data_IF_487996972213
#
_entry.id   IF_487996972213
#
_cell.length_a   1.000
_cell.length_b   1.000
_cell.length_c   1.000
_cell.angle_alpha   90.00
_cell.angle_beta   90.00
_cell.angle_gamma   90.00
#
_symmetry.space_group_name_H-M   'P 1'
#
loop_
_entity.id
_entity.type
_entity.pdbx_description
1 polymer ?
#
# COMPACT_ATOMS: atom_id res chain seq x y z
N UNK A 1 -11.27 0.09 20.34
CA UNK A 1 -10.27 0.21 19.61
C UNK A 1 -10.43 -0.17 18.09
N UNK A 2 -10.39 -1.65 17.65
CA UNK A 2 -10.25 -1.90 15.93
C UNK A 2 -11.67 -1.44 15.42
N UNK A 3 -12.61 -1.28 15.98
CA UNK A 3 -14.03 -0.85 15.43
C UNK A 3 -13.64 0.71 14.87
N UNK A 4 -12.85 1.57 15.91
CA UNK A 4 -12.52 2.80 15.71
C UNK A 4 -11.39 3.24 14.12
N UNK A 5 -10.41 2.04 14.02
CA UNK A 5 -10.09 2.05 13.14
C UNK A 5 -10.21 1.54 11.94
N UNK A 6 -11.27 0.49 11.84
CA UNK A 6 -11.75 0.28 10.92
C UNK A 6 -13.43 1.01 10.25
N UNK A 7 -13.63 1.82 10.42
CA UNK A 7 -14.37 2.98 10.39
C UNK A 7 -14.01 3.89 10.27
N UNK A 8 -12.50 3.91 9.96
CA UNK A 8 -11.64 4.90 9.63
C UNK A 8 -11.25 4.73 8.06
N UNK A 9 -11.19 3.61 7.54
CA UNK A 9 -10.73 2.92 6.50
C UNK A 9 -12.59 2.49 5.59
N UNK A 10 -13.05 1.78 6.24
CA UNK A 10 -14.73 1.06 5.29
C UNK A 10 -15.60 1.99 5.34
N UNK A 11 -15.95 2.06 4.38
CA UNK A 11 -17.27 3.36 4.39
C UNK A 11 -18.53 2.34 4.69
N UNK A 12 -18.24 0.83 4.28
CA UNK A 12 -19.20 -0.18 4.07
C UNK A 12 -18.82 -1.24 5.11
N UNK A 13 -19.32 -1.53 6.61
CA UNK A 13 -18.81 -2.08 7.52
C UNK A 13 -20.11 -3.24 7.80
N UNK A 14 -19.65 -4.43 7.72
CA UNK A 14 -20.61 -5.63 8.20
C UNK A 14 -20.01 -6.54 9.72
N UNK A 15 -20.31 -6.19 10.52
CA UNK A 15 -19.84 -7.41 11.36
C UNK A 15 -20.19 -8.45 11.75
N UNK A 16 -19.53 -9.71 11.33
CA UNK A 16 -20.21 -11.22 11.67
C UNK A 16 -19.46 -11.89 12.59
N UNK A 17 -19.79 -13.16 13.29
CA UNK A 17 -19.84 -13.92 14.55
C UNK A 17 -19.17 -14.35 13.89
N UNK A 18 -19.51 -15.22 12.84
CA UNK A 18 -18.56 -16.27 11.61
C UNK A 18 -18.65 -15.63 10.35
N UNK A 19 -16.59 -15.56 10.09
CA UNK A 19 -16.39 -14.49 8.84
C UNK A 19 -17.06 -16.22 7.82
N UNK A 20 -16.75 -17.49 8.04
CA UNK A 20 -17.00 -18.65 7.22
C UNK A 20 -18.99 -17.81 6.88
N UNK A 21 -19.42 -18.02 7.43
CA UNK A 21 -21.43 -17.26 7.19
C UNK A 21 -21.51 -16.36 5.83
N UNK A 22 -20.31 -16.24 5.05
CA UNK A 22 -20.45 -15.73 3.97
C UNK A 22 -19.78 -16.74 2.60
N UNK A 23 -20.87 -17.82 2.73
CA UNK A 23 -20.38 -18.67 1.29
C UNK A 23 -20.52 -17.91 -0.37
N UNK A 24 -20.91 -16.80 -0.21
CA UNK A 24 -21.61 -16.32 -2.18
C UNK A 24 -20.46 -15.18 -2.01
N UNK A 25 -19.79 -14.31 -0.65
CA UNK A 25 -19.20 -13.63 -1.54
C UNK A 25 -17.53 -13.51 -2.11
N UNK A 26 -17.55 -12.82 -3.24
CA UNK A 26 -16.50 -12.64 -4.18
C UNK A 26 -15.32 -12.30 -2.95
N UNK A 27 -14.29 -12.35 -2.56
CA UNK A 27 -13.39 -12.51 -1.26
C UNK A 27 -12.06 -11.77 -2.15
N UNK A 28 -11.63 -10.82 -1.94
CA UNK A 28 -10.80 -10.37 -2.91
C UNK A 28 -9.31 -10.48 -2.12
N UNK A 29 -9.72 -9.66 -0.61
CA UNK A 29 -8.79 -9.80 0.64
C UNK A 29 -9.05 -10.21 1.63
N UNK A 30 -8.37 -11.08 2.66
CA UNK A 30 -7.96 -10.91 4.02
C UNK A 30 -7.73 -10.00 4.79
N UNK A 31 -7.97 -9.15 5.18
CA UNK A 31 -6.98 -8.07 6.49
C UNK A 31 -7.17 -8.52 7.69
N UNK A 32 -6.10 -8.62 8.20
CA UNK A 32 -5.89 -8.97 9.55
C UNK A 32 -5.42 -8.15 10.28
N UNK A 33 -5.58 -7.69 11.05
CA UNK A 33 -4.96 -6.71 12.21
C UNK A 33 -4.59 -7.18 13.69
N UNK A 34 -3.34 -6.14 13.60
CA UNK A 34 -2.90 -7.14 14.93
C UNK A 34 -2.51 -6.00 16.22
N UNK A 35 -3.38 -6.29 17.02
CA UNK A 35 -2.82 -5.40 18.48
C UNK A 35 -1.63 -4.70 19.10
N UNK A 36 -0.40 -5.91 18.32
CA UNK A 36 0.65 -5.18 18.25
C UNK A 36 1.44 -5.06 17.02
N UNK A 37 2.83 -5.11 17.33
CA UNK A 37 3.56 -5.03 15.66
C UNK A 37 3.36 -5.94 14.61
N UNK A 38 2.66 -6.03 14.03
CA UNK A 38 2.33 -7.37 13.17
C UNK A 38 3.20 -7.66 12.25
N UNK A 39 4.60 -6.79 12.37
CA UNK A 39 5.95 -7.79 11.59
C UNK A 39 6.36 -8.54 12.83
N UNK A 40 6.33 -8.49 13.71
CA UNK A 40 6.94 -9.83 14.84
C UNK A 40 5.87 -10.67 14.96
N UNK A 41 4.39 -10.85 14.94
CA UNK A 41 3.25 -11.42 14.91
C UNK A 41 2.66 -12.29 14.10
N UNK A 42 1.61 -11.56 13.71
CA UNK A 42 0.61 -11.84 12.67
C UNK A 42 1.54 -12.39 11.52
N UNK A 43 2.47 -11.52 10.85
CA UNK A 43 2.90 -11.55 9.56
C UNK A 43 3.78 -13.19 9.55
N UNK A 44 4.79 -13.24 10.75
CA UNK A 44 5.59 -14.77 10.12
C UNK A 44 4.99 -15.73 10.87
N UNK A 45 3.34 -15.70 11.64
CA UNK A 45 2.64 -16.84 11.36
C UNK A 45 1.86 -17.45 10.49
N UNK A 46 1.46 -15.82 9.52
CA UNK A 46 0.90 -16.53 8.21
C UNK A 46 1.68 -16.60 7.04
N UNK A 47 3.19 -15.93 7.05
CA UNK A 47 3.81 -16.30 5.77
C UNK A 47 4.32 -17.88 6.03
N UNK A 48 3.40 -18.81 6.79
CA UNK A 48 3.91 -20.31 6.65
C UNK A 48 2.89 -20.78 5.11
N UNK A 49 2.04 -19.97 4.84
CA UNK A 49 1.08 -19.92 4.11
C UNK A 49 1.55 -19.28 2.57
N UNK A 50 3.21 -18.38 2.62
CA UNK A 50 3.40 -18.09 1.35
C UNK A 50 3.93 -18.76 0.24
N UNK A 51 3.12 -18.87 -0.74
CA UNK A 51 3.48 -19.83 -2.18
C UNK A 51 1.57 -20.46 -2.71
N UNK A 52 1.11 -20.56 -1.42
CA UNK A 52 -0.65 -20.97 -1.72
C UNK A 52 -1.16 -19.45 -1.56
N UNK A 53 -0.76 -17.73 -0.85
CA UNK A 53 -1.62 -16.96 -0.86
C UNK A 53 -0.44 -16.44 -0.73
N UNK A 54 -0.33 -14.47 -1.36
CA UNK A 54 0.40 -14.02 -0.87
C UNK A 54 0.30 -12.97 0.28
N UNK A 55 1.29 -13.35 1.22
CA UNK A 55 1.02 -12.53 2.14
C UNK A 55 1.82 -11.06 2.53
N UNK A 56 1.46 -9.89 2.91
CA UNK A 56 1.79 -8.74 2.75
C UNK A 56 1.76 -8.16 3.54
N UNK A 57 2.84 -7.79 4.72
CA UNK A 57 2.63 -6.59 5.56
C UNK A 57 2.45 -5.44 4.89
N UNK A 58 0.99 -4.72 4.92
CA UNK A 58 0.35 -3.14 4.84
C UNK A 58 0.58 -2.31 5.51
N UNK A 59 0.81 -2.90 6.91
CA UNK A 59 1.31 -1.19 7.92
C UNK A 59 1.81 -1.52 9.08
N UNK A 60 1.92 -1.00 10.36
CA UNK A 60 2.54 -1.58 11.53
C UNK A 60 1.25 -2.38 12.04
N UNK A 61 -0.17 -2.32 12.09
CA UNK A 61 -0.98 -3.21 12.76
C UNK A 61 -1.41 -4.34 11.71
N UNK A 62 -1.05 -3.65 10.31
CA UNK A 62 -1.77 -4.74 9.42
C UNK A 62 -1.25 -5.82 8.64
N UNK A 63 -1.58 -7.05 7.93
CA UNK A 63 -1.39 -8.53 7.45
C UNK A 63 -2.66 -8.82 6.16
N UNK A 64 -2.12 -8.21 5.04
CA UNK A 64 -3.27 -8.66 3.66
C UNK A 64 -2.57 -9.79 3.76
N UNK A 65 -3.53 -10.58 2.83
CA UNK A 65 -3.80 -12.43 2.63
C UNK A 65 -4.03 -11.91 1.14
N UNK A 66 -4.08 -12.13 0.33
CA UNK A 66 -4.26 -12.11 -1.09
C UNK A 66 -4.28 -13.67 -1.99
N UNK A 67 -4.73 -13.37 -3.40
CA UNK A 67 -4.25 -14.15 -4.19
C UNK A 67 -2.79 -14.37 -4.65
N UNK A 68 -2.29 -14.97 -5.39
CA UNK A 68 -0.62 -14.94 -5.62
C UNK A 68 -0.59 -13.80 -7.11
N UNK A 69 0.24 -13.02 -7.17
CA UNK A 69 0.40 -11.88 -7.84
C UNK A 69 -0.45 -11.01 -7.78
N UNK A 70 -1.47 -10.71 -6.91
CA UNK A 70 -2.34 -9.59 -6.47
C UNK A 70 -1.20 -8.90 -5.85
N UNK A 71 -0.95 -7.48 -6.12
CA UNK A 71 0.06 -6.74 -5.72
C UNK A 71 0.00 -5.11 -6.48
N UNK A 72 0.27 -4.47 -5.89
CA UNK A 72 -0.24 -2.58 -6.66
C UNK A 72 1.09 -2.71 -7.86
N UNK A 73 2.25 -3.27 -7.85
CA UNK A 73 2.82 -3.08 -8.78
C UNK A 73 2.71 -3.76 -10.33
N UNK A 74 1.73 -4.72 -9.85
CA UNK A 74 1.18 -5.77 -11.22
C UNK A 74 -0.22 -5.01 -11.38
N UNK A 75 -1.03 -4.49 -10.53
CA UNK A 75 -2.53 -3.63 -10.95
C UNK A 75 -1.76 -2.25 -11.57
N UNK A 76 -0.35 -1.26 -11.32
CA UNK A 76 -0.23 -0.56 -12.46
C UNK A 76 0.35 -0.88 -13.75
N UNK A 77 1.25 -2.10 -13.89
CA UNK A 77 1.46 -2.49 -15.12
C UNK A 77 -0.15 -3.04 -16.09
N UNK A 78 -1.03 -3.20 -15.09
CA UNK A 78 -2.16 -3.53 -15.92
C UNK A 78 -2.85 -1.92 -16.57
N UNK A 79 -2.68 -1.10 -15.78
CA UNK A 79 -3.55 0.52 -16.05
C UNK A 79 -1.93 1.29 -17.14
N UNK A 80 -1.08 0.74 -16.59
CA UNK A 80 -0.27 1.30 -17.91
C UNK A 80 -0.17 0.64 -19.18
N UNK A 81 -0.33 -0.36 -19.39
CA UNK A 81 -1.25 -1.00 -20.51
C UNK A 81 -2.16 -0.65 -21.46
N UNK A 82 -3.09 -0.97 -20.58
CA UNK A 82 -4.46 -0.21 -20.74
C UNK A 82 -4.67 0.83 -21.18
N UNK A 83 -3.77 2.22 -20.71
CA UNK A 83 -3.61 3.57 -20.92
C UNK A 83 -2.77 3.50 -21.82
N UNK A 84 -1.64 2.98 -22.25
CA UNK A 84 -1.07 2.80 -23.49
C UNK A 84 0.45 3.94 -22.85
N UNK A 85 0.46 3.82 -21.09
CA UNK A 85 1.63 4.87 -20.97
C UNK A 85 2.99 3.87 -20.51
N UNK A 86 3.95 4.17 -20.19
CA UNK A 86 5.15 3.84 -20.03
C UNK A 86 5.66 3.95 -18.54
N UNK A 87 6.57 3.18 -18.05
CA UNK A 87 7.30 3.54 -16.74
C UNK A 87 7.46 4.91 -16.99
N UNK A 88 8.52 5.51 -17.87
CA UNK A 88 9.10 7.26 -17.67
C UNK A 88 7.43 8.07 -17.11
N UNK A 89 6.41 7.62 -17.69
CA UNK A 89 5.40 9.01 -17.94
C UNK A 89 4.97 8.35 -16.71
N UNK A 90 5.13 7.31 -15.37
CA UNK A 90 4.71 6.94 -14.56
C UNK A 90 5.28 7.63 -13.10
N UNK A 91 4.58 8.41 -12.28
CA UNK A 91 4.87 8.66 -10.96
C UNK A 91 3.87 7.53 -9.50
N UNK A 92 5.10 7.60 -8.84
CA UNK A 92 4.34 6.37 -7.79
C UNK A 92 4.63 6.80 -6.50
N UNK A 93 4.01 6.69 -5.34
CA UNK A 93 4.49 6.92 -4.17
C UNK A 93 3.68 5.98 -3.02
N UNK A 94 4.91 5.76 -1.88
CA UNK A 94 4.41 4.59 -1.32
C UNK A 94 5.60 4.79 0.22
N UNK A 95 4.88 3.76 0.99
CA UNK A 95 5.09 4.54 2.74
C UNK A 95 5.53 3.20 3.28
N UNK A 96 5.16 1.49 2.81
CA UNK A 96 5.22 0.42 3.25
C UNK A 96 5.45 -0.71 2.22
N UNK A 97 5.38 -1.59 2.82
CA UNK A 97 5.65 -2.76 2.05
C UNK A 97 4.84 -3.24 0.98
N UNK A 98 3.67 -2.96 1.01
CA UNK A 98 2.62 -3.30 -0.35
C UNK A 98 2.75 -2.51 -1.01
N UNK A 99 3.83 -1.34 -1.23
CA UNK A 99 4.35 -1.30 -2.35
C UNK A 99 5.17 -0.97 -2.86
N UNK A 100 6.07 -2.00 -2.72
CA UNK A 100 7.35 -2.65 -2.80
C UNK A 100 7.49 -3.03 -4.61
N UNK A 101 6.51 -3.43 -5.11
CA UNK A 101 6.55 -3.54 -6.78
C UNK A 101 6.06 -2.69 -7.71
N UNK A 102 5.46 -1.53 -6.18
CA UNK A 102 5.18 -0.48 -7.38
C UNK A 102 6.77 0.48 -7.55
N UNK A 103 7.17 0.42 -6.75
CA UNK A 103 8.77 1.36 -6.96
C UNK A 103 9.44 0.39 -8.29
N UNK A 104 9.25 -0.45 -8.72
CA UNK A 104 9.67 -1.10 -9.76
C UNK A 104 9.17 -0.82 -10.98
N UNK A 105 7.77 -0.76 -10.61
CA UNK A 105 6.97 -0.11 -12.25
C UNK A 105 7.05 1.26 -13.10
N UNK A 106 7.66 1.96 -11.78
CA UNK A 106 7.51 4.03 -12.58
C UNK A 106 8.68 4.18 -12.36
N UNK A 107 9.28 4.70 -13.24
CA UNK A 107 10.51 5.81 -13.25
C UNK A 107 10.90 6.83 -12.28
N UNK A 108 9.89 7.78 -12.15
CA UNK A 108 9.46 8.11 -10.80
C UNK A 108 8.73 7.56 -9.65
N UNK A 109 9.82 6.74 -8.89
CA UNK A 109 9.40 5.99 -7.46
C UNK A 109 9.74 6.92 -6.60
N UNK A 110 8.88 7.43 -5.90
CA UNK A 110 8.83 7.77 -4.66
C UNK A 110 8.50 7.17 -3.46
N UNK A 111 9.63 7.11 -2.48
CA UNK A 111 9.23 6.92 -0.85
C UNK A 111 9.45 8.08 -0.33
N UNK A 112 8.13 7.81 0.81
CA UNK A 112 7.87 9.00 1.61
C UNK A 112 8.97 9.07 2.89
N UNK A 113 9.03 10.61 3.46
CA UNK A 113 10.11 10.57 4.37
C UNK A 113 9.94 9.64 5.32
N UNK A 114 8.92 8.94 6.20
CA UNK A 114 8.08 8.76 6.73
C UNK A 114 8.08 6.97 6.26
N UNK A 115 8.81 6.68 5.45
CA UNK A 115 8.08 5.39 4.58
C UNK A 115 8.70 4.07 5.59
N UNK A 116 8.54 2.63 5.86
CA UNK A 116 9.63 1.67 6.06
C UNK A 116 10.74 1.82 5.42
N UNK A 117 11.70 1.31 5.80
CA UNK A 117 13.29 1.32 5.31
C UNK A 117 13.92 0.62 4.05
N UNK A 118 13.07 -0.08 3.76
CA UNK A 118 13.33 -1.33 2.64
C UNK A 118 12.69 -0.86 1.27
N UNK A 119 11.96 -0.07 1.68
CA UNK A 119 10.91 0.78 0.32
C UNK A 119 11.94 2.26 0.41
N UNK A 120 12.33 2.96 0.88
CA UNK A 120 13.15 3.91 0.96
C UNK A 120 14.47 3.36 0.31
N UNK A 121 15.22 2.54 0.53
CA UNK A 121 15.92 1.70 0.10
C UNK A 121 15.52 1.41 -1.91
N UNK A 122 14.22 0.94 -1.70
CA UNK A 122 13.73 0.86 -3.24
C UNK A 122 13.50 1.80 -4.30
N UNK A 123 12.65 3.18 -3.12
CA UNK A 123 12.29 3.81 -4.47
C UNK A 123 13.86 4.49 -4.86
N UNK A 124 13.63 5.36 -6.25
CA UNK A 124 14.66 5.96 -6.91
C UNK A 124 14.64 8.00 -6.22
N UNK A 125 13.59 7.90 -5.67
CA UNK A 125 14.08 9.29 -4.43
C UNK A 125 12.53 9.33 -3.21
N UNK A 126 13.05 10.22 -2.61
CA UNK A 126 12.51 10.34 -1.29
C UNK A 126 11.55 11.91 -1.47
N UNK A 127 10.08 11.63 -1.16
CA UNK A 127 9.44 13.15 -1.14
C UNK A 127 9.27 13.23 0.45
N UNK A 128 9.22 14.60 0.89
CA UNK A 128 9.05 14.94 2.16
C UNK A 128 7.65 14.16 2.99
N UNK A 129 7.36 13.68 4.31
CA UNK A 129 6.33 12.79 4.82
C UNK A 129 4.89 13.11 4.14
N UNK A 130 4.17 12.57 4.33
CA UNK A 130 3.10 12.43 4.12
C UNK A 130 2.21 13.62 5.03
N UNK A 131 2.85 14.34 6.33
CA UNK A 131 2.19 15.45 7.28
C UNK A 131 2.95 16.32 6.77
N UNK A 132 3.41 16.86 5.65
CA UNK A 132 3.91 17.70 5.15
C UNK A 132 3.77 18.02 3.73
N UNK A 133 2.59 17.52 3.23
CA UNK A 133 2.08 17.48 1.86
C UNK A 133 3.26 16.97 0.67
N UNK A 134 3.56 15.74 1.17
CA UNK A 134 4.64 15.52 0.54
C UNK A 134 4.33 15.08 -0.93
N UNK A 135 3.61 14.29 -1.20
CA UNK A 135 2.98 13.87 -2.79
C UNK A 135 3.09 14.83 -3.66
N UNK A 136 2.14 15.92 -3.01
CA UNK A 136 1.48 17.37 -3.84
C UNK A 136 3.35 18.19 -4.25
N UNK A 137 3.96 17.98 -3.13
CA UNK A 137 5.28 18.92 -3.36
C UNK A 137 6.12 18.53 -4.24
N UNK A 138 6.23 16.83 -4.40
CA UNK A 138 7.37 16.31 -5.63
C UNK A 138 6.69 16.07 -6.52
N UNK A 139 5.23 16.38 -7.05
CA UNK A 139 4.69 16.29 -8.07
C UNK A 139 4.91 17.73 -8.41
N UNK A 140 4.95 18.68 -7.71
CA UNK A 140 5.01 19.73 -8.66
C UNK A 140 6.38 20.59 -8.72
N UNK A 141 7.12 19.84 -7.93
CA UNK A 141 9.11 19.86 -8.01
C UNK A 141 9.22 18.62 -9.56
N UNK A 142 8.76 17.84 -9.96
CA UNK A 142 9.12 17.11 -10.91
C UNK A 142 8.28 17.68 -12.10
N UNK A 143 7.10 18.84 -12.12
CA UNK A 143 6.81 19.07 -12.82
C UNK A 143 6.52 20.57 -13.88
N UNK A 144 7.65 21.22 -12.96
CA UNK A 144 7.68 22.31 -12.59
C UNK A 144 6.72 23.42 -12.37
N UNK A 145 5.10 22.74 -11.58
CA UNK A 145 4.43 23.43 -11.24
C UNK A 145 4.54 24.33 -9.84
N UNK A 146 4.29 26.19 -9.78
CA UNK A 146 4.34 26.72 -8.31
C UNK A 146 3.80 25.90 -7.33
N UNK A 147 3.57 25.29 -6.36
CA UNK A 147 3.54 24.90 -4.93
C UNK A 147 3.05 26.09 -4.33
N UNK A 148 1.57 26.15 -4.13
CA UNK A 148 1.09 27.23 -3.17
C UNK A 148 0.42 27.03 -2.21
N UNK A 149 0.55 25.77 -1.73
CA UNK A 149 0.31 25.26 -0.26
C UNK A 149 1.05 26.12 0.80
N UNK A 150 0.64 26.67 1.85
CA UNK A 150 1.05 26.67 3.13
C UNK A 150 1.45 25.56 3.48
N UNK A 151 2.38 25.06 4.51
CA UNK A 151 2.35 24.34 5.64
C UNK A 151 1.06 24.19 6.61
N UNK A 152 0.08 23.39 6.95
CA UNK A 152 -0.49 23.74 7.75
C UNK A 152 0.47 23.93 9.51
#
# INVERSE_FOLDING_TARGET
AFRAETDEYYAALAVLDDLLDRPHDEILKVAVYDFGPAEHNTWPALSAFAGEVQVVLSGAHWVDVQNLGANKGAALRRVQQALGITSAQTMVFGDFLNDLEMMDAAEYSFAMDNAHPLLRERARYVAPPNTDNGVVRAISAVLGLPWTGTPD
#
